data_IF_741502388960
#
_entry.id   IF_741502388960
#
_cell.length_a   1.000
_cell.length_b   1.000
_cell.length_c   1.000
_cell.angle_alpha   90.00
_cell.angle_beta   90.00
_cell.angle_gamma   90.00
#
_symmetry.space_group_name_H-M   'P 1'
#
loop_
_entity.id
_entity.type
_entity.pdbx_description
1 polymer ?
#
# COMPACT_ATOMS: atom_id res chain seq x y z
N UNK A 1 -72.50 -16.58 33.85
CA UNK A 1 -71.34 -16.13 34.73
C UNK A 1 -70.22 -16.53 33.63
N UNK A 2 -69.29 -15.50 32.92
CA UNK A 2 -68.65 -15.03 32.03
C UNK A 2 -67.91 -13.74 32.42
N UNK A 3 -66.69 -14.00 33.41
CA UNK A 3 -65.96 -12.92 33.20
C UNK A 3 -65.53 -12.43 31.81
N UNK A 4 -66.07 -11.44 31.29
CA UNK A 4 -65.07 -10.52 29.98
C UNK A 4 -63.77 -9.88 30.57
N UNK A 5 -62.66 -10.64 30.98
CA UNK A 5 -61.30 -10.23 31.23
C UNK A 5 -60.89 -8.98 30.13
N UNK A 6 -61.61 -7.67 30.41
CA UNK A 6 -60.95 -6.22 29.63
C UNK A 6 -59.40 -6.53 29.96
N UNK A 7 -58.61 -6.77 29.28
CA UNK A 7 -56.86 -6.93 28.83
C UNK A 7 -56.88 -5.34 28.61
N UNK A 8 -57.03 -4.34 29.32
CA UNK A 8 -56.93 -3.05 29.17
C UNK A 8 -55.03 -3.30 28.64
N UNK A 9 -55.04 -2.99 27.16
CA UNK A 9 -53.79 -2.64 26.97
C UNK A 9 -53.02 -1.74 27.32
N UNK A 10 -52.59 -1.66 28.51
CA UNK A 10 -51.52 -0.91 29.16
C UNK A 10 -50.60 -0.05 28.29
N UNK A 11 -50.68 0.71 27.32
CA UNK A 11 -50.26 1.69 26.92
C UNK A 11 -48.32 1.85 26.92
N UNK A 12 -47.37 1.00 26.05
CA UNK A 12 -46.17 1.08 26.61
C UNK A 12 -46.26 2.64 26.96
N UNK A 13 -46.01 3.23 28.23
CA UNK A 13 -46.06 4.54 28.48
C UNK A 13 -44.40 4.31 28.45
N UNK A 14 -43.95 4.79 27.27
CA UNK A 14 -42.20 4.92 26.95
C UNK A 14 -42.06 5.73 27.72
N UNK A 15 -41.52 5.65 28.81
CA UNK A 15 -41.04 6.50 29.93
C UNK A 15 -39.94 7.89 28.68
N UNK A 16 -40.24 9.19 28.38
CA UNK A 16 -39.50 10.11 27.73
C UNK A 16 -38.80 10.45 28.49
N UNK A 17 -37.22 9.45 28.57
CA UNK A 17 -36.35 10.48 29.32
C UNK A 17 -35.98 11.59 28.74
N UNK A 18 -36.11 12.41 29.76
CA UNK A 18 -35.96 13.97 29.14
C UNK A 18 -34.33 14.35 29.36
N UNK A 19 -33.31 13.90 27.89
CA UNK A 19 -32.08 14.34 28.11
C UNK A 19 -32.02 15.53 28.17
N UNK A 20 -31.06 16.11 28.55
CA UNK A 20 -30.64 17.55 28.36
C UNK A 20 -30.18 17.92 27.47
N UNK A 21 -30.65 18.79 26.35
CA UNK A 21 -30.75 19.00 25.22
C UNK A 21 -29.52 20.02 25.15
N UNK A 22 -28.21 19.90 24.37
CA UNK A 22 -27.45 20.96 23.93
C UNK A 22 -27.91 22.19 23.25
N UNK A 23 -27.84 23.38 23.36
CA UNK A 23 -28.79 23.90 22.38
C UNK A 23 -27.47 24.09 21.03
N UNK A 24 -28.63 24.23 20.07
CA UNK A 24 -27.84 24.23 18.79
C UNK A 24 -27.59 22.57 18.14
N UNK A 25 -28.07 21.46 18.66
CA UNK A 25 -28.09 20.19 17.99
C UNK A 25 -29.41 19.91 17.70
N UNK A 26 -28.95 19.48 16.12
CA UNK A 26 -30.41 18.85 16.14
C UNK A 26 -30.56 17.27 16.56
N UNK A 27 -31.39 16.71 17.33
CA UNK A 27 -31.59 15.64 17.67
C UNK A 27 -32.67 14.91 16.73
N UNK A 28 -32.66 13.12 17.01
CA UNK A 28 -33.40 12.45 15.93
C UNK A 28 -34.26 11.80 17.05
N UNK A 29 -35.04 11.23 17.18
CA UNK A 29 -35.77 9.62 18.27
C UNK A 29 -35.02 8.65 16.75
N UNK A 30 -34.61 8.11 18.52
CA UNK A 30 -34.32 6.06 18.04
C UNK A 30 -34.92 5.52 18.95
N UNK A 31 -35.39 4.16 18.75
CA UNK A 31 -35.63 3.18 19.29
C UNK A 31 -34.60 2.37 19.77
N UNK A 32 -34.39 2.35 21.54
CA UNK A 32 -33.36 1.36 21.60
C UNK A 32 -33.65 0.32 22.50
N UNK A 33 -33.47 -1.03 22.73
CA UNK A 33 -33.62 -1.56 23.48
C UNK A 33 -32.61 -2.03 25.15
N UNK A 34 -33.31 -1.78 26.04
CA UNK A 34 -32.62 -2.20 27.09
C UNK A 34 -33.43 -3.64 28.33
N UNK A 35 -32.12 -3.83 28.96
CA UNK A 35 -32.69 -5.12 29.21
C UNK A 35 -33.35 -4.49 31.13
N UNK A 36 -34.51 -4.74 31.11
CA UNK A 36 -34.97 -4.28 32.55
C UNK A 36 -35.56 -5.12 33.17
N UNK A 37 -34.78 -5.67 34.33
CA UNK A 37 -35.08 -6.65 35.51
C UNK A 37 -36.49 -6.69 35.82
N UNK A 38 -37.73 -6.95 35.30
CA UNK A 38 -38.83 -6.79 36.03
C UNK A 38 -39.42 -8.10 36.77
N UNK A 39 -39.02 -7.94 38.40
CA UNK A 39 -39.60 -8.37 39.54
C UNK A 39 -41.30 -9.20 39.47
N UNK A 40 -41.55 -10.33 38.97
CA UNK A 40 -43.05 -11.01 39.08
C UNK A 40 -43.02 -12.06 40.01
N UNK A 41 -43.88 -12.13 41.23
CA UNK A 41 -43.83 -12.58 42.12
C UNK A 41 -42.32 -12.86 42.54
N UNK A 42 -41.91 -11.93 43.24
CA UNK A 42 -40.40 -12.17 44.07
C UNK A 42 -38.87 -13.01 43.17
N UNK A 43 -39.62 -13.22 41.90
CA UNK A 43 -38.60 -13.88 41.05
C UNK A 43 -37.90 -12.69 39.86
N UNK A 44 -36.61 -12.29 39.97
CA UNK A 44 -36.22 -11.25 38.58
C UNK A 44 -36.19 -11.68 36.96
N UNK A 45 -37.33 -11.45 36.54
CA UNK A 45 -37.23 -11.86 34.97
C UNK A 45 -36.24 -10.56 33.96
N UNK A 46 -35.57 -10.97 33.46
CA UNK A 46 -35.14 -9.87 32.55
C UNK A 46 -35.98 -9.88 31.55
N UNK A 47 -36.64 -8.28 30.97
CA UNK A 47 -37.65 -8.76 30.18
C UNK A 47 -36.76 -7.01 28.88
N UNK A 48 -36.22 -7.09 27.31
CA UNK A 48 -36.00 -6.40 26.71
C UNK A 48 -37.37 -5.42 27.00
N UNK A 49 -36.88 -3.99 27.33
CA UNK A 49 -37.73 -3.01 27.09
C UNK A 49 -37.29 -2.11 26.07
N UNK A 50 -38.57 -1.41 24.66
CA UNK A 50 -37.87 -0.59 24.44
C UNK A 50 -37.94 0.85 24.27
N UNK A 51 -36.90 1.69 24.68
CA UNK A 51 -36.94 2.78 25.03
C UNK A 51 -36.90 3.77 23.99
N UNK A 52 -37.52 4.92 23.77
CA UNK A 52 -37.02 5.97 22.73
C UNK A 52 -36.13 6.70 23.49
N UNK A 53 -35.09 7.15 22.67
CA UNK A 53 -33.46 8.24 23.11
C UNK A 53 -33.54 9.32 21.98
N UNK A 54 -33.49 10.59 22.29
CA UNK A 54 -32.91 11.41 21.11
C UNK A 54 -31.31 11.52 21.27
N UNK A 55 -31.00 10.84 20.38
CA UNK A 55 -29.51 11.13 19.16
C UNK A 55 -29.12 12.42 18.84
N UNK A 56 -27.72 12.95 19.01
CA UNK A 56 -28.04 13.67 18.14
C UNK A 56 -27.57 13.51 16.60
N UNK A 57 -28.22 14.22 15.73
CA UNK A 57 -27.69 13.89 14.40
C UNK A 57 -26.60 14.79 14.07
N UNK A 58 -25.47 14.03 13.76
CA UNK A 58 -24.45 14.89 12.99
C UNK A 58 -24.79 16.13 12.10
N UNK A 59 -24.22 16.97 12.15
CA UNK A 59 -24.09 17.97 11.05
C UNK A 59 -24.20 17.42 9.87
N UNK A 60 -24.91 17.96 8.74
CA UNK A 60 -24.68 17.45 7.73
C UNK A 60 -23.34 17.79 6.59
N UNK A 61 -22.75 16.63 6.24
CA UNK A 61 -21.08 16.42 5.64
C UNK A 61 -21.32 16.95 3.94
N UNK A 62 -21.48 18.47 4.15
CA UNK A 62 -21.05 19.26 3.05
C UNK A 62 -20.24 18.66 2.34
N UNK A 63 -19.22 18.48 2.60
CA UNK A 63 -18.08 17.98 2.03
C UNK A 63 -18.11 16.87 1.17
N UNK A 64 -18.30 16.13 1.91
CA UNK A 64 -19.03 14.54 1.78
C UNK A 64 -19.80 14.92 0.25
N UNK A 65 -20.79 15.39 0.31
CA UNK A 65 -21.72 15.84 -0.73
C UNK A 65 -20.67 16.34 -2.14
N UNK A 66 -20.21 17.53 -1.51
CA UNK A 66 -18.82 18.25 -2.55
C UNK A 66 -18.16 17.08 -3.27
N UNK A 67 -17.87 16.12 -2.56
CA UNK A 67 -16.40 15.71 -2.78
C UNK A 67 -17.22 14.29 -3.97
N UNK A 68 -18.96 13.76 -3.60
CA UNK A 68 -19.54 12.79 -4.09
C UNK A 68 -19.86 13.47 -6.18
N UNK A 69 -19.81 14.63 -5.65
CA UNK A 69 -21.00 15.10 -7.01
C UNK A 69 -19.61 15.32 -8.03
N UNK A 70 -18.17 16.01 -7.30
CA UNK A 70 -17.51 15.99 -8.29
C UNK A 70 -16.83 14.30 -8.96
N UNK A 71 -17.09 13.32 -7.88
CA UNK A 71 -16.71 11.76 -8.18
C UNK A 71 -17.87 11.53 -9.44
N UNK A 72 -18.86 11.64 -8.99
CA UNK A 72 -19.85 11.72 -10.64
C UNK A 72 -19.83 12.10 -11.64
N UNK A 73 -19.19 13.47 -11.30
CA UNK A 73 -18.39 14.19 -12.86
C UNK A 73 -17.64 13.58 -13.31
N UNK A 74 -16.83 12.91 -12.55
CA UNK A 74 -15.40 12.49 -13.22
C UNK A 74 -16.02 11.02 -13.47
N UNK A 75 -16.85 10.36 -13.12
CA UNK A 75 -17.56 8.97 -14.06
C UNK A 75 -18.09 9.71 -15.26
N UNK A 76 -18.84 10.73 -15.40
CA UNK A 76 -19.43 11.01 -16.56
C UNK A 76 -18.96 11.37 -17.41
N UNK A 77 -17.64 12.59 -17.37
CA UNK A 77 -16.55 12.65 -18.50
C UNK A 77 -16.10 11.63 -18.33
N UNK A 78 -15.80 10.64 -17.83
CA UNK A 78 -15.09 9.14 -18.14
C UNK A 78 -15.73 8.73 -19.45
N UNK A 79 -17.09 8.19 -18.93
CA UNK A 79 -18.24 7.64 -19.98
C UNK A 79 -18.09 8.42 -21.48
N UNK A 80 -18.02 9.70 -21.44
CA UNK A 80 -17.83 10.43 -22.46
C UNK A 80 -16.91 10.39 -23.13
N UNK A 81 -16.06 10.40 -22.26
CA UNK A 81 -14.23 10.37 -23.13
C UNK A 81 -14.27 8.60 -23.55
N UNK A 82 -14.57 7.25 -22.87
CA UNK A 82 -14.67 6.16 -23.02
C UNK A 82 -15.24 6.13 -24.72
N UNK A 83 -16.19 6.53 -24.84
CA UNK A 83 -17.53 6.42 -26.01
C UNK A 83 -16.91 7.19 -27.07
N UNK A 84 -16.50 8.45 -26.97
CA UNK A 84 -15.31 9.18 -27.81
C UNK A 84 -14.17 8.58 -28.82
N UNK A 85 -13.05 8.37 -27.36
CA UNK A 85 -12.30 7.18 -27.81
C UNK A 85 -12.40 6.12 -28.78
N UNK A 86 -13.34 5.44 -28.01
CA UNK A 86 -14.08 4.13 -28.61
C UNK A 86 -14.68 3.94 -30.26
N UNK A 87 -15.37 5.23 -30.38
CA UNK A 87 -16.05 6.00 -31.79
C UNK A 87 -15.24 5.64 -32.79
N UNK A 88 -14.30 6.62 -32.42
CA UNK A 88 -12.96 7.68 -33.16
C UNK A 88 -11.96 6.15 -33.60
N UNK A 89 -11.41 5.34 -32.67
CA UNK A 89 -10.37 4.53 -32.69
C UNK A 89 -11.04 2.96 -33.67
N UNK A 90 -11.93 2.87 -33.11
CA UNK A 90 -13.27 1.64 -33.89
C UNK A 90 -13.62 2.11 -35.49
N UNK A 91 -13.92 3.02 -36.29
CA UNK A 91 -14.27 3.64 -37.14
C UNK A 91 -13.32 3.80 -37.86
N UNK A 92 -11.90 4.12 -37.19
CA UNK A 92 -10.08 3.70 -38.09
C UNK A 92 -9.93 2.74 -37.80
N UNK A 93 -9.70 1.72 -37.42
CA UNK A 93 -9.61 0.38 -37.50
C UNK A 93 -10.88 -0.23 -38.57
N UNK A 94 -11.79 0.45 -38.28
CA UNK A 94 -12.88 -0.33 -39.26
C UNK A 94 -12.65 -0.16 -40.68
N UNK A 95 -11.97 0.25 -41.48
CA UNK A 95 -11.22 0.76 -42.45
C UNK A 95 -10.48 -0.50 -43.04
N UNK A 96 -9.72 -1.25 -42.05
CA UNK A 96 -8.89 -2.46 -42.22
C UNK A 96 -9.48 -3.59 -41.64
N UNK A 97 -10.26 -3.95 -40.82
CA UNK A 97 -10.73 -4.87 -40.47
C UNK A 97 -12.24 -5.29 -39.85
N UNK A 98 -13.02 -6.30 -39.52
CA UNK A 98 -14.33 -6.13 -39.56
C UNK A 98 -14.41 -5.10 -38.10
N UNK A 99 -15.37 -4.65 -38.38
CA UNK A 99 -15.82 -3.41 -37.81
C UNK A 99 -16.24 -3.82 -36.00
N UNK A 100 -17.05 -5.21 -35.83
CA UNK A 100 -16.90 -5.16 -34.35
C UNK A 100 -15.83 -5.57 -33.60
N UNK A 101 -14.71 -6.22 -34.86
CA UNK A 101 -13.50 -6.56 -34.05
C UNK A 101 -12.62 -5.70 -33.69
N UNK A 102 -12.99 -4.36 -34.78
CA UNK A 102 -12.20 -2.69 -34.57
C UNK A 102 -12.94 -2.14 -33.38
N UNK A 103 -14.44 -2.06 -32.95
CA UNK A 103 -14.93 -1.30 -31.89
C UNK A 103 -14.32 -2.56 -31.07
N UNK A 104 -14.11 -3.87 -31.09
CA UNK A 104 -13.83 -4.43 -29.53
C UNK A 104 -11.87 -3.63 -29.08
N UNK A 105 -11.11 -4.21 -30.44
CA UNK A 105 -10.15 -3.10 -30.16
C UNK A 105 -9.89 -2.12 -29.37
N UNK A 106 -10.77 -1.27 -29.87
CA UNK A 106 -10.91 -0.02 -29.25
C UNK A 106 -11.33 -0.05 -27.95
N UNK A 107 -12.11 -0.72 -27.18
CA UNK A 107 -12.92 -1.09 -26.14
C UNK A 107 -11.50 -1.23 -25.11
N UNK A 108 -10.82 -2.51 -25.66
CA UNK A 108 -9.63 -2.92 -24.99
C UNK A 108 -8.41 -1.60 -24.49
N UNK A 109 -8.14 -0.93 -25.26
CA UNK A 109 -7.43 0.35 -25.09
C UNK A 109 -8.15 1.30 -23.58
N UNK A 110 -9.12 1.73 -23.89
CA UNK A 110 -10.20 2.59 -22.80
C UNK A 110 -10.27 1.53 -21.25
N UNK A 111 -10.42 0.07 -21.70
CA UNK A 111 -10.59 -0.92 -19.95
C UNK A 111 -9.19 -0.90 -19.93
N UNK A 112 -7.78 -0.95 -20.18
CA UNK A 112 -6.54 -0.88 -19.67
C UNK A 112 -6.09 0.66 -19.34
N UNK A 113 -6.62 1.56 -19.50
CA UNK A 113 -6.42 2.94 -18.99
C UNK A 113 -7.21 2.75 -17.80
N UNK A 114 -8.61 2.59 -17.90
CA UNK A 114 -9.68 2.50 -16.88
C UNK A 114 -9.34 1.47 -15.71
N UNK A 115 -8.44 0.49 -15.84
CA UNK A 115 -8.23 -0.63 -14.71
C UNK A 115 -6.47 0.44 -14.53
N UNK A 116 -5.61 1.07 -15.41
CA UNK A 116 -4.71 1.92 -14.42
C UNK A 116 -5.54 3.26 -13.90
N UNK A 117 -6.48 3.83 -13.54
CA UNK A 117 -6.99 4.71 -12.85
C UNK A 117 -7.36 4.06 -11.50
N UNK A 118 -7.92 2.73 -11.91
CA UNK A 118 -8.85 2.20 -11.14
C UNK A 118 -7.37 1.42 -10.05
N UNK A 119 -6.06 0.89 -9.90
CA UNK A 119 -5.53 0.80 -9.42
C UNK A 119 -4.95 1.97 -9.06
N UNK A 120 -4.75 3.41 -9.49
CA UNK A 120 -3.92 4.84 -8.83
C UNK A 120 -5.43 4.29 -7.93
N UNK A 121 -6.53 4.18 -7.79
CA UNK A 121 -7.66 4.18 -6.76
C UNK A 121 -7.46 3.83 -5.29
N UNK A 122 -6.93 2.26 -6.13
CA UNK A 122 -6.90 1.41 -5.23
C UNK A 122 -5.87 1.19 -4.03
N UNK A 123 -4.80 2.20 -4.42
CA UNK A 123 -3.21 2.30 -3.95
C UNK A 123 -3.38 3.90 -3.82
N UNK A 124 -4.33 4.67 -3.39
CA UNK A 124 -4.36 6.28 -3.16
C UNK A 124 -3.65 6.90 -2.06
N UNK A 125 -3.76 5.41 -1.06
CA UNK A 125 -2.82 5.92 0.51
C UNK A 125 -1.22 5.30 0.64
N UNK A 126 -0.70 4.56 -0.56
CA UNK A 126 0.47 4.36 -0.80
C UNK A 126 1.14 5.20 -2.82
N UNK A 127 1.61 6.14 -2.40
CA UNK A 127 2.11 7.16 -3.44
C UNK A 127 2.99 6.30 -4.23
N UNK A 128 4.14 5.25 -3.67
CA UNK A 128 4.98 4.75 -4.40
C UNK A 128 4.49 3.57 -4.85
N UNK A 129 3.92 2.51 -4.62
CA UNK A 129 2.90 1.61 -5.53
C UNK A 129 2.03 2.32 -6.12
N UNK A 130 1.68 3.07 -6.03
CA UNK A 130 0.65 3.79 -7.20
C UNK A 130 1.25 4.72 -8.33
N UNK A 131 2.53 4.82 -8.21
CA UNK A 131 3.58 5.61 -9.17
C UNK A 131 3.77 4.80 -10.39
N UNK A 132 4.08 3.59 -10.26
CA UNK A 132 3.54 3.04 -11.92
C UNK A 132 2.31 2.92 -12.71
N UNK A 133 1.20 2.59 -11.86
CA UNK A 133 0.05 2.77 -12.58
C UNK A 133 -0.41 3.84 -12.81
N UNK A 134 0.46 5.10 -12.69
CA UNK A 134 0.40 6.34 -12.98
C UNK A 134 0.57 6.62 -13.97
N UNK A 135 2.29 6.40 -14.00
CA UNK A 135 2.71 6.32 -15.41
C UNK A 135 2.06 6.04 -16.47
N UNK A 136 2.25 4.61 -16.45
CA UNK A 136 1.15 3.99 -17.56
C UNK A 136 -0.46 4.23 -17.66
N UNK A 137 -0.77 4.92 -16.97
CA UNK A 137 -2.03 5.87 -17.09
C UNK A 137 -2.17 7.07 -17.83
N UNK A 138 -0.97 7.31 -17.56
CA UNK A 138 -0.44 8.61 -18.52
C UNK A 138 0.64 8.45 -20.00
N UNK A 139 1.14 7.39 -19.98
CA UNK A 139 1.09 6.82 -21.24
C UNK A 139 0.10 6.13 -22.28
N UNK A 140 -0.53 5.53 -21.57
CA UNK A 140 -2.30 5.23 -21.94
C UNK A 140 -3.17 5.81 -22.99
N UNK A 141 -3.15 7.39 -21.91
CA UNK A 141 -3.68 8.62 -22.31
C UNK A 141 -3.23 9.35 -23.58
N UNK A 142 -1.63 9.36 -23.91
CA UNK A 142 -0.78 9.69 -24.57
C UNK A 142 -1.16 8.83 -25.60
N UNK A 143 -1.36 7.70 -25.81
CA UNK A 143 -1.53 6.77 -26.81
C UNK A 143 -3.20 7.27 -27.71
N UNK A 144 -3.97 7.10 -26.32
CA UNK A 144 -5.30 7.39 -27.00
C UNK A 144 -5.32 8.72 -27.58
N UNK A 145 -4.90 9.99 -27.10
CA UNK A 145 -5.00 11.08 -27.66
C UNK A 145 -4.29 11.33 -29.35
N UNK A 146 -2.75 10.25 -29.28
CA UNK A 146 -2.49 10.29 -30.82
C UNK A 146 -3.58 9.83 -31.85
N UNK A 147 -4.43 8.86 -31.35
CA UNK A 147 -5.24 8.10 -32.03
C UNK A 147 -6.30 8.77 -32.84
N UNK A 148 -6.76 9.75 -31.39
CA UNK A 148 -8.08 10.81 -31.61
C UNK A 148 -7.55 11.34 -32.53
N UNK A 149 -6.36 12.17 -32.81
CA UNK A 149 -5.56 13.18 -33.57
C UNK A 149 -5.39 12.36 -34.75
N UNK A 150 -4.86 11.32 -34.87
CA UNK A 150 -4.74 10.77 -36.05
C UNK A 150 -6.18 10.71 -36.89
N UNK A 151 -7.35 10.35 -36.20
CA UNK A 151 -8.49 10.20 -36.54
C UNK A 151 -8.95 11.56 -37.36
N UNK A 152 -8.72 12.87 -36.81
CA UNK A 152 -9.20 14.07 -36.99
C UNK A 152 -8.82 14.28 -38.29
N UNK A 153 -7.19 14.25 -38.53
CA UNK A 153 -6.58 14.29 -39.15
C UNK A 153 -7.07 13.51 -40.54
N UNK A 154 -7.18 12.33 -40.58
CA UNK A 154 -7.55 11.17 -41.28
C UNK A 154 -8.91 12.11 -42.47
N UNK A 155 -10.07 12.59 -41.42
CA UNK A 155 -11.39 13.30 -42.21
C UNK A 155 -11.29 14.28 -42.20
N UNK A 156 -9.58 15.66 -42.31
CA UNK A 156 -9.32 16.52 -42.51
C UNK A 156 -10.08 17.78 -41.59
N UNK A 157 -10.45 16.83 -40.18
CA UNK A 157 -10.93 17.83 -39.07
C UNK A 157 -9.99 17.99 -38.21
N UNK A 158 -9.05 18.12 -38.16
CA UNK A 158 -7.99 18.16 -37.38
C UNK A 158 -7.96 18.80 -35.90
N UNK A 159 -8.46 20.07 -35.83
CA UNK A 159 -9.32 20.78 -34.85
C UNK A 159 -10.12 19.81 -34.19
N UNK A 160 -11.19 19.02 -34.44
CA UNK A 160 -12.05 18.35 -33.96
C UNK A 160 -11.07 17.20 -33.04
N UNK A 161 -10.38 16.32 -34.14
CA UNK A 161 -9.54 15.37 -33.51
C UNK A 161 -8.62 16.24 -32.24
N UNK A 162 -8.16 17.52 -32.32
CA UNK A 162 -7.51 18.01 -30.99
C UNK A 162 -8.39 18.12 -30.03
N UNK A 163 -9.57 18.70 -30.15
CA UNK A 163 -10.53 19.02 -28.94
C UNK A 163 -11.29 17.89 -28.49
N UNK A 164 -11.17 16.71 -29.15
CA UNK A 164 -11.64 15.40 -28.79
C UNK A 164 -10.81 14.63 -27.88
N UNK A 165 -9.46 15.36 -28.58
CA UNK A 165 -8.34 14.23 -27.51
C UNK A 165 -8.35 15.21 -26.08
N UNK A 166 -9.30 17.03 -25.79
CA UNK A 166 -8.74 16.89 -24.77
C UNK A 166 -9.71 16.85 -23.64
N UNK A 167 -11.07 15.84 -24.00
CA UNK A 167 -11.94 15.68 -23.32
C UNK A 167 -11.00 14.47 -22.58
N UNK A 168 -10.41 13.47 -23.03
CA UNK A 168 -9.56 12.44 -22.38
C UNK A 168 -8.45 12.95 -21.34
N UNK A 169 -7.89 13.99 -21.64
CA UNK A 169 -7.18 14.59 -20.94
C UNK A 169 -7.48 15.27 -19.59
N UNK A 170 -9.01 15.89 -19.72
CA UNK A 170 -9.88 16.73 -18.99
C UNK A 170 -10.52 15.43 -18.09
N UNK A 171 -10.79 14.47 -18.46
CA UNK A 171 -11.59 13.40 -17.52
C UNK A 171 -10.12 13.01 -16.58
N UNK A 172 -8.79 12.59 -17.17
CA UNK A 172 -7.67 12.07 -16.33
C UNK A 172 -7.33 13.17 -15.38
N UNK A 173 -7.22 14.17 -15.85
CA UNK A 173 -7.01 15.83 -14.68
C UNK A 173 -8.11 15.96 -13.22
N UNK A 174 -9.70 15.43 -13.61
CA UNK A 174 -10.45 15.33 -13.08
C UNK A 174 -10.29 14.00 -11.62
N UNK A 175 -9.78 13.05 -12.43
CA UNK A 175 -9.35 11.95 -11.37
C UNK A 175 -8.14 12.52 -10.68
N UNK A 176 -6.87 12.94 -10.94
CA UNK A 176 -5.87 13.20 -10.15
C UNK A 176 -6.45 14.69 -9.28
N UNK A 177 -7.43 15.19 -9.55
CA UNK A 177 -7.22 16.11 -8.73
C UNK A 177 -8.88 15.30 -7.52
N UNK A 178 -9.63 14.23 -7.82
CA UNK A 178 -10.29 13.53 -6.79
C UNK A 178 -9.39 12.69 -6.28
N UNK A 179 -8.62 12.11 -6.54
CA UNK A 179 -7.66 11.41 -5.52
C UNK A 179 -6.01 12.02 -5.09
N UNK A 180 -6.05 13.18 -5.30
CA UNK A 180 -5.12 14.29 -4.82
C UNK A 180 -6.19 15.07 -3.41
N UNK A 181 -7.20 14.79 -3.69
CA UNK A 181 -8.09 15.50 -2.40
C UNK A 181 -8.58 14.24 -1.03
N UNK A 182 -8.62 13.16 -1.85
CA UNK A 182 -8.79 11.84 -0.92
C UNK A 182 -7.02 11.25 -0.44
N UNK A 183 -6.23 11.93 -0.63
CA UNK A 183 -5.02 11.53 -0.63
C UNK A 183 -4.77 12.22 0.94
N UNK A 184 -4.57 11.37 2.29
CA UNK A 184 -4.46 12.02 3.45
C UNK A 184 -2.82 11.84 3.61
N UNK A 185 -1.65 12.83 3.95
CA UNK A 185 -0.28 12.76 3.94
C UNK A 185 -0.01 11.68 5.44
N UNK A 186 0.33 10.67 5.73
CA UNK A 186 0.46 9.97 6.33
C UNK A 186 1.99 10.62 7.12
N UNK A 187 2.05 10.73 8.03
CA UNK A 187 3.52 10.74 9.14
C UNK A 187 4.64 9.47 8.86
N UNK A 188 5.94 9.71 8.39
CA UNK A 188 6.85 8.79 7.59
C UNK A 188 6.61 7.11 8.88
N UNK A 189 6.37 7.65 10.27
CA UNK A 189 6.74 6.42 11.14
C UNK A 189 4.99 5.84 11.23
N UNK A 190 4.31 6.47 10.61
CA UNK A 190 2.98 5.85 10.85
C UNK A 190 3.07 5.19 9.36
N UNK A 191 2.80 5.74 8.28
CA UNK A 191 3.31 5.36 6.58
C UNK A 191 4.07 3.78 7.38
N UNK A 192 5.20 4.23 7.87
CA UNK A 192 6.07 3.17 7.56
C UNK A 192 5.65 1.89 8.52
N UNK A 193 5.14 1.51 10.08
CA UNK A 193 4.27 0.73 10.79
C UNK A 193 3.26 0.18 9.64
N UNK A 194 2.30 0.91 9.12
CA UNK A 194 1.15 0.44 8.23
C UNK A 194 1.75 -0.24 7.26
N UNK A 195 2.79 -0.26 6.13
CA UNK A 195 3.38 -1.04 5.67
C UNK A 195 4.21 -2.08 6.18
N UNK A 196 4.84 -1.67 7.43
CA UNK A 196 5.21 -3.23 8.02
C UNK A 196 3.81 -4.40 8.34
N UNK A 197 2.67 -3.65 8.97
CA UNK A 197 1.07 -4.54 9.20
C UNK A 197 0.93 -5.24 7.76
N UNK A 198 0.75 -4.46 6.73
CA UNK A 198 0.04 -5.03 5.34
C UNK A 198 1.46 -5.60 5.05
N UNK A 199 2.47 -5.99 5.03
CA UNK A 199 3.42 -6.75 4.35
C UNK A 199 3.42 -8.27 5.80
N UNK A 200 3.04 -7.77 6.68
CA UNK A 200 2.96 -9.05 7.89
C UNK A 200 1.19 -9.94 7.53
N UNK A 201 0.02 -9.00 7.25
CA UNK A 201 -0.93 -9.79 6.48
C UNK A 201 -0.89 -9.97 5.01
N UNK A 202 -0.27 -9.30 4.44
CA UNK A 202 0.01 -10.24 3.01
C UNK A 202 1.28 -11.29 2.87
N UNK A 203 1.81 -12.04 3.91
CA UNK A 203 2.94 -13.12 3.84
C UNK A 203 1.69 -13.78 4.62
N UNK A 204 1.05 -13.63 6.09
CA UNK A 204 -0.05 -14.88 6.44
C UNK A 204 -1.09 -15.33 5.45
N UNK A 205 -1.57 -14.00 4.62
CA UNK A 205 -2.42 -14.84 3.14
C UNK A 205 -1.56 -15.86 2.22
N UNK A 206 -0.21 -14.71 1.55
CA UNK A 206 0.73 -15.58 0.75
C UNK A 206 0.88 -17.31 1.48
N UNK A 207 1.06 -17.13 2.59
CA UNK A 207 1.12 -18.73 3.83
C UNK A 207 0.32 -19.25 3.48
N UNK A 208 -1.15 -18.82 3.93
CA UNK A 208 -2.30 -19.43 4.16
C UNK A 208 -2.87 -19.99 2.25
N UNK A 209 -2.45 -19.29 1.82
CA UNK A 209 -2.63 -19.83 -0.08
C UNK A 209 -1.40 -20.88 -0.49
N UNK A 210 -0.33 -21.02 0.43
CA UNK A 210 0.26 -22.04 0.08
C UNK A 210 0.13 -23.51 1.11
N UNK A 211 -0.24 -23.21 2.08
CA UNK A 211 -0.67 -24.33 2.89
C UNK A 211 -2.19 -24.98 2.13
N UNK A 212 -3.01 -24.25 1.67
CA UNK A 212 -4.57 -24.83 0.53
C UNK A 212 -3.56 -25.89 0.04
N UNK A 213 -2.75 -25.64 -0.59
CA UNK A 213 -2.27 -25.72 -1.95
C UNK A 213 -1.39 -27.20 -2.00
N UNK A 214 -1.10 -27.06 -1.01
CA UNK A 214 -0.35 -28.23 -0.05
C UNK A 214 -1.02 -29.55 0.33
N UNK A 215 -2.38 -29.17 1.16
CA UNK A 215 -3.11 -29.48 1.61
C UNK A 215 -3.92 -30.26 0.39
N UNK A 216 -4.23 -29.74 -0.77
CA UNK A 216 -4.92 -30.32 -1.95
C UNK A 216 -4.16 -31.32 -2.71
N UNK A 217 -2.92 -30.99 -2.73
CA UNK A 217 -1.70 -31.90 -3.24
C UNK A 217 -1.82 -33.34 -2.19
N UNK A 218 -1.92 -32.83 -0.83
CA UNK A 218 -1.79 -34.34 -0.17
C UNK A 218 -3.19 -34.95 -0.24
N UNK A 219 -4.01 -34.22 0.00
CA UNK A 219 -5.46 -35.09 -0.24
C UNK A 219 -5.37 -35.44 -1.73
N UNK A 220 -4.82 -34.80 -2.86
CA UNK A 220 -4.92 -35.29 -4.33
C UNK A 220 -3.83 -36.96 -3.83
N UNK A 221 -2.78 -37.07 -3.53
CA UNK A 221 -1.96 -38.11 -3.24
C UNK A 221 -2.33 -39.13 -2.08
N UNK A 222 -3.43 -38.81 -1.41
CA UNK A 222 -4.17 -39.61 -0.86
C UNK A 222 -5.10 -40.63 -1.08
N UNK A 223 -5.83 -39.95 -2.52
CA UNK A 223 -6.77 -40.43 -3.13
C UNK A 223 -6.18 -41.19 -4.35
N UNK A 224 -5.38 -41.01 -5.08
CA UNK A 224 -5.08 -41.18 -6.16
C UNK A 224 -4.25 -42.77 -5.91
N UNK A 225 -3.18 -42.66 -4.58
CA UNK A 225 -2.21 -43.29 -4.03
C UNK A 225 -2.11 -44.35 -2.91
N UNK A 226 -3.61 -43.86 -2.03
CA UNK A 226 -4.06 -44.93 -1.15
C UNK A 226 -3.25 -44.93 -0.08
N UNK A 227 -3.19 -46.20 0.29
CA UNK A 227 -2.09 -46.44 1.68
C UNK A 227 -0.81 -46.47 1.26
N UNK A 228 -0.28 -46.67 -0.33
CA UNK A 228 1.28 -45.79 -0.10
C UNK A 228 1.74 -44.82 0.10
N UNK A 229 0.62 -43.93 -0.21
CA UNK A 229 0.82 -42.68 -0.14
C UNK A 229 1.00 -42.53 1.89
N UNK A 230 0.28 -42.54 2.76
CA UNK A 230 -0.01 -43.21 3.74
C UNK A 230 1.31 -43.69 4.51
N UNK A 231 2.34 -44.78 3.30
CA UNK A 231 3.19 -45.13 4.09
C UNK A 231 4.77 -44.16 4.11
N UNK A 232 4.65 -43.29 2.87
CA UNK A 232 5.46 -42.31 2.53
C UNK A 232 4.99 -41.19 3.29
N UNK A 233 3.93 -40.71 3.79
CA UNK A 233 3.92 -39.79 4.92
C UNK A 233 4.58 -39.98 6.32
N UNK A 234 4.49 -41.27 6.64
CA UNK A 234 4.69 -41.87 7.93
C UNK A 234 6.12 -41.80 8.16
N UNK A 235 6.92 -42.12 7.32
CA UNK A 235 8.13 -42.63 6.65
C UNK A 235 8.66 -41.34 7.00
N UNK A 236 8.56 -39.77 6.14
CA UNK A 236 8.69 -38.40 6.22
C UNK A 236 8.56 -37.52 7.80
N UNK A 237 7.51 -38.09 8.32
CA UNK A 237 7.44 -37.65 9.21
C UNK A 237 8.21 -38.17 10.49
N UNK A 238 8.31 -39.13 10.54
CA UNK A 238 9.43 -39.93 11.38
C UNK A 238 10.81 -39.38 11.08
N UNK A 239 11.58 -39.06 10.08
CA UNK A 239 12.33 -38.66 10.04
C UNK A 239 12.87 -36.83 10.10
N UNK A 240 11.98 -36.57 9.90
CA UNK A 240 11.42 -34.68 10.27
C UNK A 240 11.88 -34.19 11.94
N UNK A 241 11.67 -34.92 12.99
CA UNK A 241 12.31 -34.62 14.56
C UNK A 241 13.68 -34.90 14.47
N UNK A 242 14.32 -36.04 13.93
CA UNK A 242 15.84 -36.27 14.06
C UNK A 242 16.54 -35.60 13.34
N UNK A 243 16.36 -34.31 12.20
CA UNK A 243 17.82 -33.15 11.87
C UNK A 243 16.83 -32.17 12.47
N UNK A 244 15.88 -31.88 13.53
CA UNK A 244 15.99 -30.45 14.60
C UNK A 244 16.86 -31.16 15.60
N UNK A 245 17.26 -32.14 16.11
CA UNK A 245 17.77 -32.61 17.71
C UNK A 245 19.68 -32.13 16.83
N UNK A 246 19.85 -32.48 15.74
CA UNK A 246 21.27 -32.12 14.66
C UNK A 246 21.55 -30.70 14.45
N UNK A 247 20.19 -29.98 14.80
CA UNK A 247 20.43 -28.64 14.03
C UNK A 247 20.93 -27.89 15.34
N UNK A 248 20.61 -28.30 17.06
CA UNK A 248 20.99 -27.81 18.09
C UNK A 248 22.13 -28.57 18.48
N UNK A 249 22.36 -29.68 18.20
CA UNK A 249 23.36 -30.35 18.58
C UNK A 249 25.23 -29.92 17.97
N UNK A 250 25.39 -29.11 16.76
CA UNK A 250 25.97 -28.51 15.86
C UNK A 250 26.53 -27.23 16.44
N UNK A 251 27.80 -27.39 17.18
CA UNK A 251 28.70 -26.17 17.88
C UNK A 251 28.99 -24.97 16.56
N UNK A 252 28.12 -24.38 15.75
CA UNK A 252 28.58 -23.40 14.93
C UNK A 252 30.18 -23.42 15.25
N UNK A 253 31.07 -24.49 14.87
CA UNK A 253 32.67 -23.93 14.48
C UNK A 253 32.84 -23.34 12.84
N UNK A 254 32.40 -21.73 13.13
CA UNK A 254 33.06 -21.10 12.09
C UNK A 254 34.33 -21.50 11.49
N UNK A 255 34.66 -21.95 10.19
CA UNK A 255 35.77 -22.84 9.92
C UNK A 255 36.47 -21.31 9.35
N UNK A 256 38.20 -20.96 10.42
CA UNK A 256 39.06 -20.61 9.85
C UNK A 256 39.46 -20.28 8.28
N UNK A 257 38.98 -19.28 7.79
CA UNK A 257 39.47 -19.01 6.05
C UNK A 257 40.84 -19.45 5.89
N UNK A 258 41.87 -19.57 6.52
CA UNK A 258 43.31 -19.88 6.43
C UNK A 258 43.75 -21.29 6.20
N UNK A 259 42.67 -22.10 5.02
CA UNK A 259 42.90 -23.03 4.62
C UNK A 259 43.09 -23.25 2.95
N UNK A 260 44.00 -22.92 2.40
CA UNK A 260 44.17 -23.31 0.79
C UNK A 260 44.17 -24.45 0.30
N UNK A 261 43.39 -25.24 -0.74
CA UNK A 261 43.62 -26.29 -1.11
C UNK A 261 43.72 -25.75 -2.67
N UNK A 262 44.83 -26.23 -3.19
CA UNK A 262 45.25 -26.38 -4.59
C UNK A 262 44.29 -27.26 -5.59
N UNK A 263 43.95 -26.88 -6.82
CA UNK A 263 43.91 -27.37 -7.88
C UNK A 263 42.35 -27.72 -7.65
N UNK A 264 41.56 -27.89 -8.69
CA UNK A 264 41.05 -28.61 -9.79
C UNK A 264 40.03 -27.84 -10.90
N UNK A 265 40.37 -28.62 -11.84
CA UNK A 265 39.89 -27.88 -13.28
C UNK A 265 38.57 -27.17 -13.16
N UNK A 266 38.58 -26.54 -14.27
CA UNK A 266 37.24 -25.62 -14.56
C UNK A 266 36.09 -26.44 -15.54
N UNK A 267 34.91 -26.15 -15.32
CA UNK A 267 34.12 -26.08 -16.30
C UNK A 267 33.16 -25.04 -17.25
N UNK A 268 32.88 -25.04 -18.51
CA UNK A 268 33.03 -24.35 -19.33
C UNK A 268 31.96 -23.28 -19.39
N UNK A 269 31.90 -22.18 -19.17
CA UNK A 269 30.51 -21.19 -19.26
C UNK A 269 29.46 -21.29 -20.23
N UNK A 270 28.43 -20.81 -19.33
CA UNK A 270 26.89 -20.20 -20.52
C UNK A 270 27.02 -19.16 -20.63
N UNK A 271 26.68 -18.43 -21.60
CA UNK A 271 26.87 -16.87 -21.98
C UNK A 271 25.39 -16.49 -21.64
N UNK A 272 25.46 -15.33 -20.77
CA UNK A 272 24.10 -14.39 -20.09
C UNK A 272 24.68 -13.27 -21.37
N UNK A 273 23.20 -12.67 -21.97
CA UNK A 273 23.15 -11.85 -22.72
C UNK A 273 22.50 -10.77 -21.58
N UNK A 274 22.39 -9.57 -21.85
CA UNK A 274 22.12 -8.33 -21.22
C UNK A 274 21.04 -8.01 -20.68
N UNK A 275 21.05 -7.60 -19.32
CA UNK A 275 19.59 -7.25 -18.69
C UNK A 275 19.93 -5.67 -18.28
N UNK A 276 19.30 -5.09 -18.69
CA UNK A 276 19.02 -3.48 -18.46
C UNK A 276 19.04 -3.20 -16.93
N UNK A 277 19.94 -2.22 -16.63
CA UNK A 277 19.73 -1.41 -15.02
C UNK A 277 18.47 -0.99 -14.87
N UNK A 278 17.68 -1.34 -13.58
CA UNK A 278 17.20 -0.21 -12.79
C UNK A 278 17.69 -0.33 -11.43
N UNK A 279 18.08 0.51 -10.30
CA UNK A 279 18.10 0.77 -9.10
C UNK A 279 17.42 1.50 -8.48
N UNK A 280 17.54 1.75 -7.01
CA UNK A 280 16.97 2.08 -5.85
C UNK A 280 17.16 1.22 -4.74
N UNK A 281 18.35 1.68 -3.87
CA UNK A 281 18.89 2.66 -3.08
C UNK A 281 17.73 2.84 -1.83
N UNK A 282 18.42 1.88 -1.08
CA UNK A 282 17.72 1.55 0.52
C UNK A 282 19.02 2.53 1.05
N UNK A 283 17.76 3.63 2.10
CA UNK A 283 18.53 4.41 2.86
C UNK A 283 17.29 4.21 3.76
N UNK A 284 18.24 3.50 5.07
CA UNK A 284 17.02 3.03 6.38
C UNK A 284 17.65 4.03 7.20
N UNK A 285 16.99 4.73 8.14
CA UNK A 285 16.66 5.40 9.55
C UNK A 285 16.05 5.98 10.04
N UNK A 286 15.20 4.91 10.87
CA UNK A 286 14.17 5.46 11.42
C UNK A 286 14.63 5.51 13.67
N UNK A 287 14.30 6.06 13.89
CA UNK A 287 14.80 6.13 16.00
C UNK A 287 13.35 5.42 16.16
N UNK A 288 14.09 4.64 17.21
CA UNK A 288 13.65 3.82 18.27
C UNK A 288 12.28 4.53 19.14
N UNK A 289 11.29 3.07 19.60
CA UNK A 289 11.53 2.54 21.08
C UNK A 289 10.81 1.86 21.99
N UNK A 290 11.13 0.44 21.94
CA UNK A 290 10.99 -0.44 22.93
C UNK A 290 11.53 -1.54 23.23
N UNK A 291 12.55 -1.50 23.90
CA UNK A 291 13.00 -2.91 24.72
C UNK A 291 13.00 -4.21 24.40
N UNK A 292 14.22 -4.24 23.79
CA UNK A 292 15.25 -5.30 23.49
C UNK A 292 16.68 -4.89 23.91
N UNK A 293 17.45 -5.04 24.84
CA UNK A 293 18.81 -5.29 25.28
C UNK A 293 19.79 -6.26 24.53
N UNK A 294 19.56 -5.54 23.18
CA UNK A 294 21.10 -5.97 22.09
C UNK A 294 22.23 -5.29 21.93
N UNK A 295 23.31 -5.21 23.36
CA UNK A 295 24.13 -4.71 23.19
C UNK A 295 25.12 -4.50 21.40
N UNK A 296 24.22 -3.29 21.17
CA UNK A 296 24.65 -2.82 19.71
C UNK A 296 26.01 -1.97 20.02
N UNK A 297 27.19 -2.30 19.91
CA UNK A 297 27.61 -0.92 19.71
C UNK A 297 27.28 -0.04 18.46
N UNK A 298 27.12 0.94 19.09
CA UNK A 298 25.69 1.91 17.94
C UNK A 298 27.24 2.71 17.52
N UNK A 299 27.74 2.48 16.17
CA UNK A 299 28.64 3.33 15.62
C UNK A 299 28.01 5.00 15.16
N UNK A 300 29.00 6.33 15.85
CA UNK A 300 27.89 7.18 16.44
C UNK A 300 28.07 7.99 14.48
N UNK A 301 26.78 8.95 15.07
CA UNK A 301 26.30 8.86 13.42
C UNK A 301 27.11 9.98 12.52
N UNK A 302 27.17 9.42 11.21
CA UNK A 302 28.49 10.80 10.45
C UNK A 302 28.26 11.89 10.70
N UNK A 303 27.36 12.85 11.11
CA UNK A 303 27.25 14.21 11.22
C UNK A 303 27.76 14.55 12.50
N UNK A 304 27.69 13.40 13.44
CA UNK A 304 28.09 13.57 15.21
C UNK A 304 29.93 13.38 14.96
N UNK A 305 30.24 12.36 14.20
CA UNK A 305 31.68 12.47 13.92
C UNK A 305 32.59 13.57 13.35
N UNK A 306 31.76 14.12 12.13
CA UNK A 306 32.06 15.20 11.62
C UNK A 306 31.90 16.39 12.88
N UNK A 307 31.12 16.87 13.28
CA UNK A 307 31.01 17.48 14.86
C UNK A 307 32.45 17.54 15.72
N UNK A 308 32.25 16.54 16.02
CA UNK A 308 33.38 16.18 17.56
C UNK A 308 34.52 16.17 17.16
N UNK A 309 34.89 15.99 15.29
CA UNK A 309 36.18 16.57 14.99
C UNK A 309 36.49 18.20 14.41
N UNK A 310 35.40 18.64 14.11
CA UNK A 310 35.44 20.26 14.13
C UNK A 310 35.77 20.87 15.31
N UNK A 311 34.86 20.56 16.25
CA UNK A 311 35.01 20.60 17.76
C UNK A 311 36.72 20.65 18.32
N UNK A 312 37.44 19.29 17.73
CA UNK A 312 38.88 19.12 18.29
C UNK A 312 39.71 20.26 17.22
N UNK A 313 39.55 20.73 15.86
CA UNK A 313 39.93 21.46 15.22
C UNK A 313 39.43 21.99 14.08
N UNK A 314 39.35 23.29 14.45
CA UNK A 314 37.75 23.82 13.66
C UNK A 314 38.46 24.29 12.92
N UNK A 315 39.95 24.01 12.23
CA UNK A 315 40.67 24.20 10.65
C UNK A 315 41.08 23.02 9.99
N UNK A 316 40.54 22.01 10.10
CA UNK A 316 40.86 20.49 9.73
C UNK A 316 40.42 20.18 8.26
N UNK A 317 41.14 20.02 7.30
CA UNK A 317 40.80 19.86 6.04
C UNK A 317 39.74 19.19 5.82
N UNK A 318 38.78 19.23 4.17
CA UNK A 318 37.78 18.65 3.76
C UNK A 318 38.40 16.88 3.86
N UNK A 319 39.65 16.92 3.39
CA UNK A 319 40.04 15.54 3.20
C UNK A 319 40.61 14.67 4.31
N UNK A 320 41.25 15.55 5.70
CA UNK A 320 41.16 15.05 6.48
C UNK A 320 40.12 14.59 7.50
N UNK A 321 38.98 15.75 7.38
CA UNK A 321 37.99 15.06 7.92
C UNK A 321 37.41 14.03 7.20
N UNK A 322 36.83 13.73 6.22
CA UNK A 322 36.85 12.49 5.32
C UNK A 322 37.81 11.88 5.56
N UNK A 323 38.62 11.66 5.68
CA UNK A 323 39.29 10.38 6.59
C UNK A 323 39.41 9.79 7.59
N UNK A 324 39.12 10.79 8.64
CA UNK A 324 38.56 10.95 9.95
C UNK A 324 37.51 10.20 9.94
N UNK A 325 35.96 10.59 9.32
CA UNK A 325 34.95 9.78 8.90
C UNK A 325 34.94 8.12 8.33
N UNK A 326 35.68 8.19 7.37
CA UNK A 326 36.18 7.06 6.86
C UNK A 326 36.78 5.74 7.78
N UNK A 327 37.64 6.24 8.72
CA UNK A 327 37.85 5.69 9.58
C UNK A 327 36.85 5.10 11.01
N UNK A 328 35.83 5.85 11.23
CA UNK A 328 34.56 5.45 12.04
C UNK A 328 33.88 4.71 11.34
N UNK A 329 33.29 4.88 10.17
CA UNK A 329 32.59 4.64 9.61
C UNK A 329 32.52 3.63 8.30
N UNK A 330 34.07 3.17 8.49
CA UNK A 330 34.43 1.99 7.29
C UNK A 330 34.58 2.83 6.03
N UNK A 331 35.20 1.76 4.97
CA UNK A 331 35.91 1.95 3.61
C UNK A 331 35.16 1.86 3.19
N UNK A 332 34.56 3.28 1.73
CA UNK A 332 33.66 3.01 0.73
C UNK A 332 33.90 1.45 -0.20
N UNK A 333 33.21 1.00 -1.05
CA UNK A 333 33.23 -0.24 -1.39
C UNK A 333 33.29 0.26 -3.48
N UNK A 334 33.01 1.67 -3.38
CA UNK A 334 33.19 1.99 -4.69
C UNK A 334 33.40 3.94 -4.31
N UNK A 335 34.01 4.16 -5.81
CA UNK A 335 34.79 5.38 -5.98
C UNK A 335 33.62 6.15 -5.71
N UNK A 336 32.28 5.68 -6.42
CA UNK A 336 31.18 6.54 -6.22
C UNK A 336 30.31 6.74 -4.73
N UNK A 337 30.97 6.14 -3.82
CA UNK A 337 30.65 6.47 -2.76
C UNK A 337 31.85 7.15 -2.09
N UNK A 338 32.60 7.06 -2.43
CA UNK A 338 33.83 8.10 -2.22
C UNK A 338 33.08 9.25 -2.37
N UNK A 339 32.93 9.74 -3.41
CA UNK A 339 32.58 10.88 -3.91
C UNK A 339 31.21 11.63 -2.98
N UNK A 340 30.31 10.53 -3.35
CA UNK A 340 29.07 11.06 -2.52
C UNK A 340 29.44 11.18 -0.89
N UNK A 341 30.71 10.55 -0.41
CA UNK A 341 30.58 10.69 1.01
C UNK A 341 31.48 11.97 1.61
N UNK A 342 32.26 12.55 0.30
CA UNK A 342 33.16 13.56 0.13
C UNK A 342 31.68 14.95 0.44
N UNK A 343 30.91 14.48 -0.68
CA UNK A 343 29.98 15.88 -0.57
C UNK A 343 29.28 16.27 0.54
N UNK A 344 28.91 15.11 1.17
CA UNK A 344 27.86 15.01 2.51
C UNK A 344 28.63 15.89 3.47
N UNK A 345 30.08 14.81 3.47
CA UNK A 345 31.26 15.96 4.39
C UNK A 345 31.30 17.23 4.54
N UNK A 346 31.46 18.05 2.93
CA UNK A 346 31.52 19.47 2.71
C UNK A 346 30.24 20.03 2.91
N UNK A 347 29.14 19.32 2.50
CA UNK A 347 27.41 20.09 3.04
C UNK A 347 27.08 20.44 4.39
N UNK A 348 28.04 18.99 5.34
CA UNK A 348 27.37 19.26 6.44
C UNK A 348 28.00 20.52 7.57
N UNK A 349 29.92 20.03 6.88
CA UNK A 349 30.50 21.15 7.63
C UNK A 349 30.43 22.94 7.47
N UNK A 350 29.69 22.95 5.98
CA UNK A 350 28.91 24.23 5.73
C UNK A 350 27.43 24.54 6.25
N UNK A 351 26.76 23.79 7.20
CA UNK A 351 25.52 23.48 7.57
C UNK A 351 26.06 24.49 8.87
N UNK A 352 27.06 23.31 9.84
CA UNK A 352 28.01 23.55 10.55
C UNK A 352 28.25 25.25 11.17
N UNK A 353 28.88 25.68 10.20
CA UNK A 353 29.75 26.76 9.93
C UNK A 353 28.94 28.06 9.70
N UNK A 354 27.82 27.61 8.98
CA UNK A 354 26.66 28.71 8.95
C UNK A 354 25.94 28.56 10.13
N UNK A 355 25.47 27.83 10.95
CA UNK A 355 24.79 27.85 12.40
C UNK A 355 25.60 28.69 13.65
N UNK A 356 26.80 28.02 13.15
CA UNK A 356 27.86 29.05 14.63
C UNK A 356 27.77 30.36 14.19
N UNK A 357 27.82 30.71 13.12
CA UNK A 357 27.70 32.13 12.34
C UNK A 357 26.34 32.73 12.92
N UNK A 358 25.53 32.12 13.20
CA UNK A 358 24.35 32.69 13.23
C UNK A 358 23.68 32.95 14.88
N UNK A 359 24.57 32.00 15.77
CA UNK A 359 24.55 32.28 17.38
C UNK A 359 25.57 32.83 17.47
#
# INVERSE_FOLDING_TARGET
MTQSGSGAASANQAEDFDQPRIPGVRYRKETRCREEVVEIDGQPEPRTVEYTVWVPVPPRDWDRIIVNALTCAAIIVTLLAVTGTTAGIGTLLAALIPAFIAYGVALIFDVVWLACVAVEWLERLDPARAKAARTAGWVSLGISMGAVIAFGHHYNETVAGVVGSMVSLLAKGLWVFVLRYHAVPLSDSVAFWLNRRRQKAAASLALAKQMRRLDAYDAYMAAAFGPEAARAHQISARTAPALSHLADAAPWTVPDPSGTPSGHAAPPAPTSGPLPDQGGQEEDSGPDNGDETVLQFEKPAKAETIRAALIEDAAISDEDLLTKVIKVHGKPATEKERRRLAETVRRTRQRIEKKSKAS
#
